data_IF_306657259306
#
_entry.id   IF_306657259306
#
_cell.length_a   1.000
_cell.length_b   1.000
_cell.length_c   1.000
_cell.angle_alpha   90.00
_cell.angle_beta   90.00
_cell.angle_gamma   90.00
#
_symmetry.space_group_name_H-M   'P 1'
#
loop_
_entity.id
_entity.type
_entity.pdbx_description
1 polymer ?
#
# COMPACT_ATOMS: atom_id res chain seq x y z
N UNK A 1 -9.74 3.96 12.36
CA UNK A 1 -10.41 3.13 11.17
C UNK A 1 -9.39 3.21 10.05
N UNK A 2 -8.32 3.99 9.98
CA UNK A 2 -7.40 3.92 8.82
C UNK A 2 -6.07 2.76 9.72
N UNK A 3 -5.97 2.77 10.75
CA UNK A 3 -4.93 1.59 11.37
C UNK A 3 -5.21 0.37 10.96
N UNK A 4 -6.46 -0.69 10.92
CA UNK A 4 -7.17 -1.46 10.61
C UNK A 4 -6.88 -2.22 9.18
N UNK A 5 -7.13 -1.21 8.66
CA UNK A 5 -7.28 -0.98 7.14
C UNK A 5 -5.74 -1.13 6.54
N UNK A 6 -4.79 -0.22 6.99
CA UNK A 6 -3.29 0.00 6.87
C UNK A 6 -2.46 -1.50 7.65
N UNK A 7 -3.18 -1.95 7.96
CA UNK A 7 -2.91 -3.33 8.94
C UNK A 7 -2.76 -4.26 8.18
N UNK A 8 -4.08 -4.60 7.09
CA UNK A 8 -4.44 -5.65 6.25
C UNK A 8 -4.17 -5.12 5.04
N UNK A 9 -3.75 -3.99 4.56
CA UNK A 9 -3.19 -3.57 3.72
C UNK A 9 -1.12 -4.04 3.64
N UNK A 10 -0.51 -3.82 4.77
CA UNK A 10 0.77 -4.44 5.13
C UNK A 10 0.78 -5.81 5.20
N UNK A 11 -0.78 -6.55 4.95
CA UNK A 11 -0.12 -7.91 5.80
C UNK A 11 -0.74 -8.66 3.58
N UNK A 12 -1.26 -7.88 2.79
CA UNK A 12 -1.70 -7.94 1.49
C UNK A 12 -0.48 -7.90 0.93
N UNK A 13 0.59 -6.75 0.95
CA UNK A 13 1.63 -6.76 0.46
C UNK A 13 2.57 -7.69 0.71
N UNK A 14 3.02 -8.48 1.98
CA UNK A 14 3.85 -9.51 2.48
C UNK A 14 3.24 -10.45 1.69
N UNK A 15 1.99 -11.07 1.50
CA UNK A 15 1.63 -11.89 0.75
C UNK A 15 1.91 -11.82 -0.74
N UNK A 16 2.07 -11.04 -1.32
CA UNK A 16 2.19 -10.67 -2.64
C UNK A 16 3.76 -11.02 -2.56
N UNK A 17 4.93 -10.20 -1.76
CA UNK A 17 5.97 -10.90 -1.81
C UNK A 17 6.88 -11.33 -1.69
N UNK A 18 5.83 -12.37 -0.68
CA UNK A 18 6.17 -14.00 -0.21
C UNK A 18 6.12 -15.11 -1.86
N UNK A 19 5.69 -14.42 -2.72
CA UNK A 19 5.30 -14.73 -4.23
C UNK A 19 6.70 -15.25 -4.75
N UNK A 20 7.61 -16.11 -5.25
CA UNK A 20 8.57 -16.31 -5.89
C UNK A 20 8.30 -16.01 -7.27
N UNK A 21 8.69 -14.96 -7.87
CA UNK A 21 8.18 -14.41 -9.13
C UNK A 21 9.47 -14.74 -9.83
N UNK A 22 9.73 -14.42 -10.92
CA UNK A 22 10.97 -14.21 -11.86
C UNK A 22 10.92 -13.46 -13.11
N UNK A 23 11.96 -12.56 -13.80
CA UNK A 23 11.74 -11.94 -15.32
C UNK A 23 10.27 -11.13 -15.32
N UNK A 24 9.68 -11.03 -16.54
CA UNK A 24 8.88 -9.89 -16.50
C UNK A 24 7.79 -9.98 -15.31
N UNK A 25 7.40 -11.08 -14.79
CA UNK A 25 6.28 -11.79 -13.38
C UNK A 25 6.68 -10.71 -12.04
N UNK A 26 7.97 -11.09 -12.14
CA UNK A 26 8.54 -10.46 -11.27
C UNK A 26 8.77 -8.59 -11.04
N UNK A 27 8.59 -7.91 -12.18
CA UNK A 27 8.89 -6.55 -12.75
C UNK A 27 7.10 -6.09 -12.34
N UNK A 28 6.05 -6.49 -12.81
CA UNK A 28 4.78 -6.68 -12.76
C UNK A 28 4.57 -6.65 -11.02
N UNK A 29 4.93 -7.61 -10.36
CA UNK A 29 5.21 -7.80 -8.84
C UNK A 29 5.41 -6.69 -8.08
N UNK A 30 6.79 -6.37 -8.60
CA UNK A 30 6.97 -5.21 -8.01
C UNK A 30 6.08 -3.58 -8.31
N UNK A 31 5.99 -3.40 -9.61
CA UNK A 31 4.79 -2.61 -10.02
C UNK A 31 3.69 -2.64 -9.02
N UNK A 32 2.89 -3.65 -8.65
CA UNK A 32 1.98 -3.63 -7.93
C UNK A 32 2.29 -3.49 -6.10
N UNK A 33 3.65 -3.80 -5.73
CA UNK A 33 4.09 -3.85 -4.65
C UNK A 33 4.11 -2.03 -3.82
N UNK A 34 4.53 -1.43 -5.11
CA UNK A 34 5.13 0.16 -5.30
C UNK A 34 3.85 0.69 -5.24
N UNK A 35 3.00 0.42 -6.15
CA UNK A 35 1.62 1.45 -5.89
C UNK A 35 -0.04 1.06 -4.67
N UNK A 36 0.79 -0.41 -3.75
CA UNK A 36 0.24 -0.56 -2.77
C UNK A 36 1.03 0.14 -1.47
N UNK A 37 2.16 0.34 -1.09
CA UNK A 37 2.91 1.15 -0.49
C UNK A 37 2.35 2.83 -0.90
N UNK A 38 2.06 3.19 -2.16
CA UNK A 38 1.69 4.92 -2.24
C UNK A 38 0.11 4.62 -1.59
N UNK A 39 -0.54 3.61 -1.35
CA UNK A 39 -1.41 3.87 -1.08
C UNK A 39 -1.52 3.56 0.72
N UNK A 40 -0.70 2.83 0.93
CA UNK A 40 -0.17 2.78 2.37
C UNK A 40 -0.08 3.61 2.89
N UNK A 41 0.77 4.79 2.23
CA UNK A 41 1.43 6.51 2.70
C UNK A 41 0.55 7.59 2.72
N UNK A 42 -0.78 7.21 1.62
CA UNK A 42 -1.63 7.93 1.59
C UNK A 42 -2.09 7.85 2.44
N UNK A 43 -2.75 6.95 3.24
CA UNK A 43 -3.17 6.75 4.20
C UNK A 43 -3.18 6.79 6.04
N UNK A 44 -1.47 7.02 6.05
CA UNK A 44 -0.89 7.27 7.00
C UNK A 44 -0.70 9.01 6.84
N UNK A 45 -0.73 9.65 5.95
CA UNK A 45 -0.32 11.02 5.44
C UNK A 45 -2.19 11.68 5.93
N UNK A 46 -2.82 10.79 5.65
CA UNK A 46 -4.51 11.68 6.17
C UNK A 46 -5.03 10.98 7.38
N UNK A 47 -3.97 10.35 8.02
CA UNK A 47 -4.12 10.33 9.89
C UNK A 47 -3.19 11.68 10.39
N UNK A 48 -2.65 12.44 9.80
CA UNK A 48 -1.48 13.42 10.26
C UNK A 48 -2.02 14.45 9.56
N UNK A 49 -2.93 15.14 8.99
CA UNK A 49 -3.55 16.55 8.27
C UNK A 49 -5.18 16.01 8.50
N UNK A 50 -5.18 17.32 9.41
CA UNK A 50 -6.99 17.39 9.36
C UNK A 50 -7.27 17.96 8.08
N UNK A 51 -8.15 17.35 7.22
CA UNK A 51 -8.11 17.13 5.80
C UNK A 51 -9.85 18.77 6.50
N UNK A 52 -9.11 19.58 6.23
CA UNK A 52 -9.89 20.98 5.75
C UNK A 52 -10.08 20.97 4.23
N UNK A 53 -11.49 20.53 4.24
CA UNK A 53 -12.09 20.69 2.90
C UNK A 53 -12.83 22.48 2.91
N UNK A 54 -12.04 23.03 2.60
CA UNK A 54 -12.38 24.58 1.81
C UNK A 54 -13.88 24.13 1.20
N UNK A 55 -15.07 24.61 1.24
CA UNK A 55 -16.23 24.44 0.72
C UNK A 55 -16.60 25.73 -0.13
#
# INVERSE_FOLDING_TARGET
MNQELIRQLKYVKQCIVNKEMRGNDWEEQQEAVNKLEEVINYLKDEEGKAVEFDS
#
